data_IF_913709906629
#
_entry.id   IF_913709906629
#
_cell.length_a   1.000
_cell.length_b   1.000
_cell.length_c   1.000
_cell.angle_alpha   90.00
_cell.angle_beta   90.00
_cell.angle_gamma   90.00
#
_symmetry.space_group_name_H-M   'P 1'
#
loop_
_entity.id
_entity.type
_entity.pdbx_description
1 polymer ?
#
# COMPACT_ATOMS: atom_id res chain seq x y z
N UNK A 1 -6.93 11.70 8.58
CA UNK A 1 -7.67 10.85 8.41
C UNK A 1 -7.85 10.19 6.47
N UNK A 2 -8.00 9.06 6.38
CA UNK A 2 -8.52 8.90 5.33
C UNK A 2 -9.66 9.67 4.70
N UNK A 3 -9.78 10.04 3.23
CA UNK A 3 -10.99 10.14 3.24
C UNK A 3 -12.00 9.61 2.29
N UNK A 4 -11.96 8.16 2.84
CA UNK A 4 -12.44 6.65 1.74
C UNK A 4 -13.42 6.51 2.65
N UNK A 5 -15.12 6.70 2.05
CA UNK A 5 -16.24 6.38 3.26
C UNK A 5 -16.14 4.84 2.87
N UNK A 6 -15.44 3.37 2.74
CA UNK A 6 -15.27 2.51 3.17
C UNK A 6 -14.49 2.34 4.36
N UNK A 7 -13.76 3.35 5.27
CA UNK A 7 -13.08 3.71 5.99
C UNK A 7 -13.55 4.01 7.04
N UNK A 8 -14.83 4.21 7.06
CA UNK A 8 -15.58 5.12 8.34
C UNK A 8 -15.50 4.72 9.43
N UNK A 9 -15.76 3.00 9.57
CA UNK A 9 -15.56 2.44 10.63
C UNK A 9 -14.22 2.69 11.41
N UNK A 10 -13.13 2.36 10.88
CA UNK A 10 -11.93 2.75 10.83
C UNK A 10 -11.21 4.25 11.67
N UNK A 11 -11.80 4.80 10.61
CA UNK A 11 -11.90 6.28 10.91
C UNK A 11 -12.35 6.65 12.94
N UNK A 12 -14.07 5.99 12.90
CA UNK A 12 -14.61 6.06 13.98
C UNK A 12 -13.89 5.25 15.66
N UNK A 13 -13.12 4.17 15.29
CA UNK A 13 -12.45 3.51 15.77
C UNK A 13 -11.38 4.20 16.25
N UNK A 14 -10.37 4.97 15.43
CA UNK A 14 -9.56 5.51 15.68
C UNK A 14 -9.84 6.89 16.92
N UNK A 15 -11.01 7.37 15.98
CA UNK A 15 -11.52 8.98 16.51
C UNK A 15 -11.56 8.90 18.68
N UNK A 16 -12.55 7.54 18.46
CA UNK A 16 -12.65 7.09 19.71
C UNK A 16 -11.24 7.11 20.64
N UNK A 17 -10.28 5.98 20.22
CA UNK A 17 -9.52 5.91 20.29
C UNK A 17 -8.57 6.95 20.94
N UNK A 18 -8.66 8.40 20.50
CA UNK A 18 -7.65 9.57 20.66
C UNK A 18 -8.77 10.57 21.74
N UNK A 19 -9.94 10.21 22.40
CA UNK A 19 -10.81 10.66 22.99
C UNK A 19 -11.91 11.03 22.38
N UNK A 20 -11.97 11.15 21.03
CA UNK A 20 -12.95 12.20 19.96
C UNK A 20 -12.81 13.17 20.60
N UNK A 21 -11.82 14.20 19.55
CA UNK A 21 -11.37 15.34 19.36
C UNK A 21 -12.25 16.01 18.80
N UNK A 22 -12.62 17.43 19.08
CA UNK A 22 -13.29 17.87 18.26
C UNK A 22 -12.67 18.20 16.91
N UNK A 23 -14.29 18.01 15.75
CA UNK A 23 -14.44 18.23 14.36
C UNK A 23 -13.47 19.17 13.98
N UNK A 24 -13.41 20.19 14.92
CA UNK A 24 -12.48 21.06 13.69
C UNK A 24 -10.42 20.97 13.99
N UNK A 25 -10.32 19.79 14.52
CA UNK A 25 -9.35 19.39 14.82
C UNK A 25 -9.08 18.03 13.26
N UNK A 26 -9.49 17.80 13.21
CA UNK A 26 -9.89 16.47 11.88
C UNK A 26 -9.32 16.85 10.96
N UNK A 27 -8.00 16.77 10.28
CA UNK A 27 -7.81 17.05 8.63
C UNK A 27 -7.80 15.81 8.26
N UNK A 28 -8.97 15.93 6.87
CA UNK A 28 -9.24 14.88 5.97
C UNK A 28 -8.17 14.70 4.81
N UNK A 29 -7.36 13.81 4.43
CA UNK A 29 -6.32 13.58 3.76
C UNK A 29 -6.64 12.58 2.43
N UNK A 30 -5.58 11.74 1.62
CA UNK A 30 -5.70 10.56 0.90
C UNK A 30 -4.41 10.11 2.48
N UNK A 31 -4.60 8.56 1.45
CA UNK A 31 -3.91 7.60 2.92
C UNK A 31 -2.34 7.47 2.49
N UNK A 32 -1.56 8.08 1.48
CA UNK A 32 -0.36 8.26 1.17
C UNK A 32 0.29 9.59 1.96
N UNK A 33 -0.99 10.44 1.85
CA UNK A 33 -0.21 11.68 2.69
C UNK A 33 -0.13 11.95 4.42
N UNK A 34 -1.01 10.88 4.71
CA UNK A 34 -0.96 10.99 5.78
C UNK A 34 0.62 10.86 6.96
N UNK A 35 1.04 9.89 6.65
CA UNK A 35 2.07 10.45 7.10
C UNK A 35 3.37 11.23 7.07
N UNK A 36 2.91 11.89 5.97
CA UNK A 36 3.94 13.62 5.51
C UNK A 36 3.35 14.50 6.67
N UNK A 37 1.79 14.28 6.49
CA UNK A 37 0.91 15.40 7.07
C UNK A 37 1.17 15.40 8.65
N UNK A 38 1.56 14.10 9.27
CA UNK A 38 1.74 13.99 10.48
C UNK A 38 3.03 14.87 11.27
N UNK A 39 3.95 14.43 10.63
CA UNK A 39 5.69 15.07 10.48
C UNK A 39 5.43 16.49 10.23
N UNK A 40 5.25 17.06 9.32
CA UNK A 40 4.71 18.49 8.80
C UNK A 40 4.59 19.53 10.09
N UNK A 41 3.32 18.66 10.83
CA UNK A 41 2.32 19.40 11.79
C UNK A 41 2.93 18.97 12.97
N UNK A 42 3.74 17.86 13.28
CA UNK A 42 4.75 17.92 14.70
C UNK A 42 5.90 18.46 14.72
N UNK A 43 6.30 18.90 13.37
CA UNK A 43 7.50 20.08 13.60
C UNK A 43 7.31 21.62 13.86
N UNK A 44 5.79 21.83 13.95
CA UNK A 44 5.03 22.83 14.11
C UNK A 44 4.51 23.31 15.47
N UNK A 45 5.35 22.09 16.25
CA UNK A 45 5.17 21.57 17.85
C UNK A 45 3.53 20.85 17.73
N UNK A 46 3.02 20.72 16.79
CA UNK A 46 1.43 20.52 17.48
C UNK A 46 1.80 18.69 17.70
N UNK A 47 0.94 18.01 18.62
CA UNK A 47 0.75 16.57 18.82
C UNK A 47 -0.24 16.32 17.56
N UNK A 48 0.13 15.66 17.18
CA UNK A 48 -0.48 15.06 15.89
C UNK A 48 -0.51 13.50 15.77
N UNK A 49 -1.80 13.06 15.30
CA UNK A 49 -1.80 11.47 14.73
C UNK A 49 -2.44 11.18 13.52
N UNK A 50 -1.94 10.59 13.23
CA UNK A 50 -3.54 9.88 11.52
C UNK A 50 -3.55 8.76 11.57
N UNK A 51 -4.21 8.14 11.13
CA UNK A 51 -4.49 6.77 10.57
C UNK A 51 -4.33 6.40 8.98
N UNK A 52 -3.29 5.13 8.76
CA UNK A 52 -2.96 5.15 7.30
C UNK A 52 -3.12 3.46 6.98
N UNK A 53 -2.77 3.30 6.07
CA UNK A 53 -2.70 1.61 5.37
C UNK A 53 -0.92 1.29 6.33
N UNK A 54 -0.73 0.36 6.29
CA UNK A 54 0.58 -0.20 6.64
C UNK A 54 1.58 -0.23 5.16
N UNK A 55 0.67 -0.82 4.08
CA UNK A 55 1.36 -0.68 2.90
C UNK A 55 1.95 1.23 2.87
N UNK A 56 0.98 1.77 2.81
CA UNK A 56 1.45 3.19 2.75
C UNK A 56 2.60 3.58 3.42
N UNK A 57 2.31 3.42 4.45
CA UNK A 57 3.62 4.04 5.68
C UNK A 57 5.03 2.81 5.75
N UNK A 58 4.70 1.59 5.37
CA UNK A 58 5.67 1.18 4.59
C UNK A 58 6.47 1.53 3.46
N UNK A 59 5.70 2.24 2.61
CA UNK A 59 6.23 3.16 0.82
C UNK A 59 7.13 3.86 1.82
N UNK A 60 6.50 5.19 2.65
CA UNK A 60 6.63 6.13 3.50
C UNK A 60 8.32 6.12 3.60
N UNK A 61 8.53 5.34 4.89
CA UNK A 61 9.44 4.51 5.36
C UNK A 61 10.97 4.64 4.43
N UNK A 62 10.31 3.77 3.50
CA UNK A 62 11.43 3.71 3.07
C UNK A 62 11.85 4.21 2.00
N UNK A 63 10.62 5.46 1.70
CA UNK A 63 11.19 6.45 0.95
C UNK A 63 12.17 7.76 1.95
N UNK A 64 11.65 7.37 2.93
CA UNK A 64 12.41 8.43 3.99
C UNK A 64 13.21 7.77 5.24
N UNK A 65 14.34 7.64 5.40
CA UNK A 65 15.38 7.04 5.69
C UNK A 65 15.54 6.87 7.12
N UNK A 66 15.15 8.18 7.38
CA UNK A 66 14.50 8.74 9.52
C UNK A 66 13.78 9.02 9.37
N UNK A 67 12.43 8.74 8.95
CA UNK A 67 10.98 8.98 9.79
C UNK A 67 11.25 9.13 10.76
N UNK A 68 10.72 10.08 11.52
CA UNK A 68 10.10 10.07 13.42
C UNK A 68 9.13 9.17 13.67
N UNK A 69 8.06 8.70 12.86
CA UNK A 69 7.17 8.44 13.15
C UNK A 69 7.09 7.00 13.80
N UNK A 70 6.31 6.49 14.66
CA UNK A 70 5.90 5.27 15.15
C UNK A 70 4.49 5.00 14.94
N UNK A 71 4.60 3.57 15.09
CA UNK A 71 2.82 2.88 14.90
C UNK A 71 2.43 3.17 15.84
N UNK A 72 1.81 3.71 17.02
CA UNK A 72 0.78 3.78 18.37
C UNK A 72 0.03 2.94 18.56
N UNK A 73 -0.85 1.90 17.34
CA UNK A 73 -1.66 1.37 17.20
C UNK A 73 -2.05 0.80 16.20
N UNK A 74 -1.89 -0.84 16.09
CA UNK A 74 -2.44 -1.68 14.82
C UNK A 74 -3.40 -2.14 14.62
N UNK A 75 -4.81 -1.46 13.88
CA UNK A 75 -6.26 -2.15 13.47
C UNK A 75 -6.48 -3.03 12.64
N UNK A 76 -6.55 -4.14 12.93
CA UNK A 76 -7.11 -5.43 12.05
C UNK A 76 -7.81 -4.86 11.19
N UNK A 77 -7.56 -5.53 9.38
CA UNK A 77 -8.54 -5.09 8.50
C UNK A 77 -9.92 -6.11 8.97
N UNK A 78 -10.76 -5.83 8.90
CA UNK A 78 -12.18 -6.27 9.16
C UNK A 78 -13.13 -6.06 8.24
N UNK A 79 -12.88 -6.65 7.36
CA UNK A 79 -13.49 -7.16 5.95
C UNK A 79 -14.26 -8.14 5.56
N UNK A 80 -14.90 -9.07 5.18
CA UNK A 80 -14.97 -10.52 5.04
C UNK A 80 -14.73 -10.37 3.56
N UNK A 81 -15.29 -8.86 2.29
CA UNK A 81 -14.86 -9.48 1.17
C UNK A 81 -13.46 -9.66 0.84
N UNK A 82 -12.40 -8.83 1.22
CA UNK A 82 -10.94 -9.16 1.20
C UNK A 82 -10.55 -10.72 1.01
N UNK A 83 -10.29 -10.67 -0.34
CA UNK A 83 -9.29 -12.07 -0.44
C UNK A 83 -8.76 -12.85 -0.04
N UNK A 84 -7.81 -12.13 1.03
CA UNK A 84 -7.02 -12.39 2.40
C UNK A 84 -7.11 -12.20 3.85
N UNK A 85 -8.44 -11.74 3.72
CA UNK A 85 -8.53 -11.52 4.77
C UNK A 85 -8.49 -9.85 5.28
N UNK A 86 -7.67 -9.57 4.57
CA UNK A 86 -6.69 -7.98 4.59
C UNK A 86 -6.33 -8.03 3.01
N UNK A 87 -6.48 -6.21 3.22
CA UNK A 87 -5.22 -5.58 1.75
C UNK A 87 -3.80 -6.20 1.58
N UNK A 88 -3.14 -6.81 0.39
CA UNK A 88 -1.94 -7.46 0.47
C UNK A 88 -1.34 -6.88 -1.09
N UNK A 89 -0.40 -6.18 -1.15
CA UNK A 89 0.61 -6.15 -2.16
C UNK A 89 0.97 -6.94 -2.91
N UNK A 90 1.00 -7.83 -4.15
CA UNK A 90 1.25 -8.58 -5.00
C UNK A 90 1.78 -8.69 -5.68
N UNK A 91 2.51 -9.33 -6.55
CA UNK A 91 2.87 -9.84 -8.05
C UNK A 91 1.59 -10.63 -8.55
N UNK A 92 1.62 -9.94 -9.26
CA UNK A 92 0.21 -10.70 -10.54
C UNK A 92 1.45 -10.62 -11.79
N UNK A 93 0.80 -12.01 -12.08
CA UNK A 93 0.98 -12.22 -13.35
C UNK A 93 0.05 -13.22 -14.18
N UNK A 94 0.34 -13.87 -15.29
CA UNK A 94 -0.71 -14.55 -16.56
C UNK A 94 -1.33 -15.61 -15.77
N UNK A 95 -2.89 -15.81 -15.26
CA UNK A 95 -3.44 -17.05 -15.31
C UNK A 95 -3.06 -18.44 -16.16
N UNK A 96 -2.92 -19.46 -15.25
CA UNK A 96 -2.29 -20.74 -15.46
C UNK A 96 -0.59 -20.91 -15.90
N UNK A 97 0.01 -20.06 -15.60
CA UNK A 97 1.41 -20.46 -15.73
C UNK A 97 2.23 -19.41 -14.73
N UNK A 98 3.53 -19.88 -14.09
CA UNK A 98 4.45 -19.88 -13.08
C UNK A 98 5.52 -18.87 -13.16
N UNK A 99 5.64 -18.34 -12.37
CA UNK A 99 6.55 -16.92 -12.15
C UNK A 99 8.02 -17.65 -13.05
N UNK A 100 8.19 -18.63 -12.52
CA UNK A 100 9.60 -19.61 -13.07
C UNK A 100 9.20 -20.01 -14.75
N UNK A 101 8.56 -20.20 -14.92
CA UNK A 101 8.10 -20.86 -16.91
C UNK A 101 7.94 -19.56 -17.52
N UNK A 102 8.21 -17.94 -17.10
CA UNK A 102 8.43 -16.81 -17.98
C UNK A 102 9.78 -16.41 -18.42
N UNK A 103 10.12 -16.21 -19.64
CA UNK A 103 11.13 -15.54 -19.65
C UNK A 103 11.41 -14.43 -18.65
N UNK A 104 13.12 -14.59 -18.61
CA UNK A 104 13.92 -13.65 -17.35
C UNK A 104 13.61 -11.94 -17.61
N UNK A 105 13.87 -12.00 -19.03
CA UNK A 105 13.16 -10.21 -18.97
C UNK A 105 11.88 -9.95 -19.21
N UNK A 106 11.28 -9.19 -18.03
CA UNK A 106 9.56 -9.05 -17.91
C UNK A 106 9.43 -7.74 -18.11
N UNK A 107 8.48 -7.28 -18.27
CA UNK A 107 7.82 -6.08 -17.80
C UNK A 107 6.97 -5.87 -17.07
N UNK A 108 7.59 -5.27 -15.90
CA UNK A 108 6.12 -4.68 -14.72
C UNK A 108 5.47 -3.20 -14.87
N UNK A 109 4.18 -3.46 -15.00
CA UNK A 109 3.28 -2.36 -14.31
C UNK A 109 3.06 -2.00 -13.01
N UNK A 110 3.58 -1.03 -11.92
CA UNK A 110 3.22 -0.84 -10.81
C UNK A 110 2.61 0.22 -10.13
N UNK A 111 1.75 -0.01 -9.60
CA UNK A 111 1.12 1.41 -8.63
C UNK A 111 2.13 2.34 -8.31
N UNK A 112 2.47 3.41 -8.93
CA UNK A 112 3.08 4.62 -8.40
C UNK A 112 3.23 4.80 -6.78
N UNK A 113 1.99 4.66 -6.13
CA UNK A 113 2.24 4.62 -4.27
C UNK A 113 3.15 3.32 -4.29
N UNK A 114 3.66 2.75 -4.83
CA UNK A 114 4.49 1.27 -4.69
C UNK A 114 5.86 1.30 -5.16
N UNK A 115 6.45 2.58 -5.70
CA UNK A 115 7.57 2.11 -6.02
C UNK A 115 8.86 1.50 -5.47
N UNK A 116 9.09 1.98 -4.32
CA UNK A 116 10.19 1.58 -3.13
C UNK A 116 9.97 -0.24 -2.94
N UNK A 117 8.71 -0.10 -2.13
CA UNK A 117 8.14 -1.81 -2.26
C UNK A 117 8.17 -2.37 -3.43
N UNK A 118 8.21 -2.12 -3.83
CA UNK A 118 7.99 -3.05 -5.76
C UNK A 118 9.73 -3.28 -6.37
N UNK A 119 10.71 -1.77 -5.48
CA UNK A 119 11.88 -1.91 -6.52
C UNK A 119 12.73 -2.64 -5.07
N UNK A 120 12.20 -2.88 -4.04
CA UNK A 120 12.92 -4.03 -2.70
C UNK A 120 12.75 -5.14 -2.96
N UNK A 121 11.32 -5.54 -3.94
CA UNK A 121 10.56 -6.81 -3.78
C UNK A 121 11.15 -7.23 -5.34
N UNK A 122 11.22 -6.75 -6.30
CA UNK A 122 12.09 -6.86 -7.20
C UNK A 122 13.40 -7.33 -7.71
N UNK A 123 14.43 -6.40 -6.91
CA UNK A 123 15.88 -6.97 -6.32
C UNK A 123 15.91 -8.31 -5.69
N UNK A 124 15.13 -8.60 -4.94
CA UNK A 124 15.27 -10.20 -4.91
C UNK A 124 14.92 -11.07 -5.98
N UNK A 125 14.40 -10.82 -6.87
CA UNK A 125 13.71 -11.67 -8.19
C UNK A 125 15.28 -11.39 -9.44
N UNK A 126 15.34 -9.74 -9.07
CA UNK A 126 16.91 -9.86 -10.08
C UNK A 126 18.60 -10.90 -9.55
N UNK A 127 18.38 -10.71 -8.47
CA UNK A 127 19.75 -11.48 -7.77
C UNK A 127 18.66 -13.09 -8.11
N UNK A 128 18.24 -13.36 -8.66
CA UNK A 128 17.75 -14.76 -9.36
C UNK A 128 17.60 -15.02 -10.73
N UNK A 129 18.57 -13.71 -11.19
CA UNK A 129 18.90 -13.76 -12.72
C UNK A 129 17.28 -12.91 -13.64
N UNK A 130 16.78 -12.75 -12.90
CA UNK A 130 15.36 -11.95 -13.56
C UNK A 130 15.97 -10.29 -14.06
N UNK A 131 15.20 -9.83 -15.21
CA UNK A 131 15.29 -8.50 -15.28
C UNK A 131 14.08 -7.56 -15.44
N UNK A 132 13.88 -6.45 -15.31
CA UNK A 132 12.46 -5.95 -14.80
C UNK A 132 12.49 -4.92 -15.63
N UNK A 133 12.15 -4.80 -16.60
CA UNK A 133 11.41 -2.87 -17.09
C UNK A 133 10.12 -2.34 -16.63
N UNK A 134 10.41 -1.97 -15.59
CA UNK A 134 9.49 -1.07 -14.57
C UNK A 134 9.07 0.06 -14.95
N UNK A 135 7.23 -0.18 -15.16
CA UNK A 135 6.35 0.72 -16.20
C UNK A 135 5.28 1.19 -14.42
N UNK A 136 5.82 2.48 -14.15
CA UNK A 136 4.79 3.20 -13.14
C UNK A 136 3.89 3.95 -13.69
N UNK A 137 2.91 3.76 -12.86
CA UNK A 137 1.27 4.02 -13.09
C UNK A 137 0.78 4.92 -12.00
N UNK A 138 -0.07 5.88 -11.84
CA UNK A 138 -0.97 6.58 -11.44
C UNK A 138 -2.19 5.57 -10.69
N UNK A 139 -2.46 4.50 -11.29
CA UNK A 139 -3.84 3.31 -11.43
C UNK A 139 -3.81 2.68 -12.68
N UNK A 140 -4.97 2.03 -12.25
CA UNK A 140 -4.77 0.75 -13.86
C UNK A 140 -3.98 0.30 -14.00
N UNK A 141 -3.60 -0.86 -13.16
CA UNK A 141 -1.89 -0.98 -13.77
C UNK A 141 -2.16 -2.78 -14.51
N UNK A 142 -3.46 -3.32 -14.01
CA UNK A 142 -3.86 -4.39 -14.89
C UNK A 142 -4.42 -3.96 -16.15
N UNK A 143 -4.65 -2.90 -16.56
CA UNK A 143 -4.96 -1.76 -17.66
C UNK A 143 -3.81 -2.57 -18.61
N UNK A 144 -3.13 -2.12 -18.26
CA UNK A 144 -1.22 -1.92 -18.63
C UNK A 144 -0.90 -3.51 -19.65
N UNK A 145 -1.44 -4.02 -17.97
CA UNK A 145 -1.23 -5.99 -18.48
C UNK A 145 -2.27 -5.89 -19.97
N UNK A 146 -3.60 -5.81 -19.55
CA UNK A 146 -4.60 -6.05 -20.49
C UNK A 146 -4.05 -5.42 -22.16
N UNK A 147 -3.24 -4.48 -22.10
CA UNK A 147 -2.59 -3.63 -23.37
C UNK A 147 -1.71 -4.47 -24.12
N UNK A 148 -1.23 -5.12 -23.40
CA UNK A 148 0.47 -5.96 -23.78
C UNK A 148 1.18 -5.27 -23.23
N UNK A 149 1.27 -4.05 -22.37
CA UNK A 149 2.39 -2.93 -22.18
C UNK A 149 2.75 -3.84 -21.77
N UNK A 150 2.80 -4.30 -20.43
CA UNK A 150 2.92 -5.27 -19.58
C UNK A 150 3.01 -6.89 -19.02
N UNK A 151 3.96 -7.74 -18.87
CA UNK A 151 3.73 -8.95 -18.75
C UNK A 151 3.63 -9.71 -16.79
N UNK A 152 4.01 -8.27 -16.13
CA UNK A 152 3.30 -8.79 -14.76
C UNK A 152 2.73 -7.53 -14.15
N UNK A 153 2.18 -7.56 -12.93
CA UNK A 153 1.69 -6.83 -12.45
C UNK A 153 2.21 -6.33 -10.95
N UNK A 154 2.60 -5.23 -10.45
CA UNK A 154 2.20 -4.69 -8.41
C UNK A 154 1.22 -4.03 -8.24
N UNK A 155 0.73 -4.58 -7.62
CA UNK A 155 -0.74 -3.47 -7.18
C UNK A 155 -1.24 -4.36 -5.72
N UNK A 156 -2.07 -3.49 -5.23
CA UNK A 156 -2.53 -3.72 -4.09
C UNK A 156 -3.64 -4.81 -4.05
N UNK A 157 -4.36 -5.68 -4.08
CA UNK A 157 -5.08 -6.75 -3.93
C UNK A 157 -6.13 -6.56 -3.11
N UNK A 158 -7.61 -6.03 -2.73
CA UNK A 158 -8.87 -5.81 -2.10
C UNK A 158 -9.57 -7.47 -2.51
N UNK A 159 -10.43 -6.93 -2.94
CA UNK A 159 -11.72 -8.11 -3.29
C UNK A 159 -11.00 -9.26 -4.74
N UNK A 160 -10.18 -8.90 -4.90
CA UNK A 160 -9.41 -9.39 -6.10
C UNK A 160 -10.04 -9.50 -7.69
N UNK A 161 -11.25 -8.53 -7.65
CA UNK A 161 -12.34 -8.36 -8.86
C UNK A 161 -11.37 -7.66 -10.21
N UNK A 162 -10.58 -7.03 -9.95
CA UNK A 162 -9.90 -6.15 -10.44
C UNK A 162 -8.83 -7.13 -11.47
N UNK A 163 -8.09 -8.31 -10.42
CA UNK A 163 -6.95 -9.29 -10.63
C UNK A 163 -8.31 -10.35 -12.12
N UNK A 164 -8.91 -10.51 -11.48
CA UNK A 164 -9.57 -11.51 -12.08
C UNK A 164 -10.19 -11.42 -13.57
N UNK A 165 -10.61 -9.92 -13.28
CA UNK A 165 -11.23 -9.17 -14.93
C UNK A 165 -9.87 -9.14 -15.57
N UNK A 166 -8.77 -8.80 -14.68
CA UNK A 166 -7.90 -8.94 -15.93
C UNK A 166 -7.08 -10.50 -16.47
N UNK A 167 -7.83 -11.60 -16.16
CA UNK A 167 -7.01 -13.20 -16.15
C UNK A 167 -5.80 -12.88 -15.45
N UNK A 168 -5.41 -12.52 -14.22
CA UNK A 168 -3.98 -12.28 -13.72
C UNK A 168 -4.24 -13.08 -12.44
N UNK A 169 -3.71 -14.25 -11.80
CA UNK A 169 -3.88 -14.70 -10.58
C UNK A 169 -2.43 -14.63 -9.79
N UNK A 170 -2.14 -14.37 -8.56
CA UNK A 170 -1.28 -13.94 -7.51
C UNK A 170 0.16 -14.81 -7.66
N UNK A 171 0.75 -14.37 -8.08
CA UNK A 171 2.44 -15.12 -8.10
C UNK A 171 3.15 -14.97 -6.80
N UNK A 172 2.83 -14.15 -5.97
CA UNK A 172 3.67 -13.73 -4.58
C UNK A 172 2.59 -12.42 -4.09
N UNK A 173 3.05 -12.69 -2.65
CA UNK A 173 2.30 -12.22 -1.82
C UNK A 173 3.36 -11.45 -1.03
N UNK A 174 3.58 -9.53 -1.30
CA UNK A 174 4.86 -9.21 -1.00
C UNK A 174 4.41 -8.16 0.18
N UNK A 175 3.38 -7.73 0.60
CA UNK A 175 3.18 -7.16 2.07
C UNK A 175 1.44 -6.79 2.06
N UNK A 176 1.36 -7.60 3.33
CA UNK A 176 0.15 -7.71 4.13
C UNK A 176 -0.25 -5.95 4.58
N UNK A 177 -1.10 -5.57 4.64
CA UNK A 177 -1.59 -3.91 4.93
C UNK A 177 -3.09 -4.32 5.94
N UNK A 178 -2.49 -3.87 7.32
CA UNK A 178 -3.56 -3.58 8.11
C UNK A 178 -3.90 -1.98 8.32
N UNK A 179 -4.46 -1.43 9.19
CA UNK A 179 -4.43 0.32 9.81
C UNK A 179 -3.30 0.27 10.90
N UNK A 180 -2.91 1.38 10.81
CA UNK A 180 -2.06 1.80 11.31
C UNK A 180 -1.95 3.11 11.72
N UNK A 181 -2.66 3.34 13.51
CA UNK A 181 -2.03 4.89 13.93
C UNK A 181 -1.13 4.74 14.18
N UNK A 182 -0.56 6.11 13.46
CA UNK A 182 0.84 6.61 13.28
C UNK A 182 0.76 7.95 14.33
N UNK A 183 1.77 8.22 14.79
CA UNK A 183 2.18 9.53 15.68
C UNK A 183 3.94 9.60 15.59
N UNK A 184 4.46 10.87 16.41
CA UNK A 184 5.99 11.00 16.65
C UNK A 184 6.16 10.53 17.86
N UNK A 185 7.23 9.96 17.66
CA UNK A 185 8.11 9.68 19.05
C UNK A 185 8.56 11.02 19.89
N UNK A 186 7.61 10.97 20.83
CA UNK A 186 8.02 11.92 21.85
C UNK A 186 8.92 11.52 22.67
N UNK A 187 10.37 12.57 22.43
CA UNK A 187 11.39 12.08 23.72
C UNK A 187 10.72 12.24 25.08
#
# INVERSE_FOLDING_TARGET
MPNNRSLANYVDITLRYLGNPSKDRVVVSRGEDVPFIIEELSQSGKKTIGLTGRDLFKEYELAKYNTKLIVLKTIDWNDKNAMFGKPVLCLLGPKSKKLENLPKNLRVSINSKYKNLAKKYLNILEDKGYRFAKIYLSGSTEAAYCNGISDLVIDIVYTGSSMKNANLEVYDKILESDFVVLGVKND
#
